data_IF_320424609747
#
_entry.id   IF_320424609747
#
_cell.length_a   1.000
_cell.length_b   1.000
_cell.length_c   1.000
_cell.angle_alpha   90.00
_cell.angle_beta   90.00
_cell.angle_gamma   90.00
#
_symmetry.space_group_name_H-M   'P 1'
#
loop_
_entity.id
_entity.type
_entity.pdbx_description
1 polymer ?
#
# COMPACT_ATOMS: atom_id res chain seq x y z
N UNK A 1 -36.69 -11.67 43.12
CA UNK A 1 -35.82 -11.48 42.24
C UNK A 1 -35.52 -12.47 41.27
N UNK A 2 -36.06 -11.57 39.74
CA UNK A 2 -36.50 -12.47 39.09
C UNK A 2 -35.18 -12.46 37.76
N UNK A 3 -34.65 -13.52 37.75
CA UNK A 3 -33.43 -13.93 36.64
C UNK A 3 -33.34 -13.25 35.73
N UNK A 4 -33.42 -12.81 35.02
CA UNK A 4 -32.57 -12.16 33.89
C UNK A 4 -32.02 -13.28 32.88
N UNK A 5 -32.39 -14.27 32.44
CA UNK A 5 -31.44 -14.92 31.48
C UNK A 5 -31.56 -13.83 30.14
N UNK A 6 -31.08 -13.17 30.56
CA UNK A 6 -30.96 -12.04 29.24
C UNK A 6 -30.38 -12.23 28.20
N UNK A 7 -30.96 -12.63 26.88
CA UNK A 7 -29.87 -12.14 25.60
C UNK A 7 -28.97 -11.32 25.91
N UNK A 8 -28.01 -11.17 25.35
CA UNK A 8 -27.05 -10.01 25.20
C UNK A 8 -27.42 -9.57 24.71
N UNK A 9 -27.96 -9.15 23.82
CA UNK A 9 -28.90 -7.80 23.12
C UNK A 9 -30.12 -7.81 23.49
N UNK A 10 -30.95 -6.20 23.29
CA UNK A 10 -32.39 -5.97 23.26
C UNK A 10 -33.01 -6.60 22.37
N UNK A 11 -33.77 -7.07 23.29
CA UNK A 11 -35.35 -7.38 22.51
C UNK A 11 -35.79 -6.55 21.85
N UNK A 12 -36.14 -6.59 20.39
CA UNK A 12 -36.64 -5.65 19.61
C UNK A 12 -38.04 -5.94 19.53
N UNK A 13 -38.76 -4.48 18.61
CA UNK A 13 -40.08 -4.87 18.71
C UNK A 13 -40.26 -5.32 17.21
N UNK A 14 -41.48 -6.01 16.71
CA UNK A 14 -41.90 -6.41 15.78
C UNK A 14 -41.64 -5.08 14.64
N UNK A 15 -41.86 -4.12 14.70
CA UNK A 15 -41.95 -2.97 14.14
C UNK A 15 -40.89 -2.30 13.78
N UNK A 16 -39.95 -1.99 14.54
CA UNK A 16 -38.93 -1.48 14.53
C UNK A 16 -37.83 -2.70 13.37
N UNK A 17 -38.12 -4.35 14.22
CA UNK A 17 -37.33 -5.44 13.09
C UNK A 17 -37.21 -4.99 11.07
N UNK A 18 -39.29 -4.87 10.99
CA UNK A 18 -39.91 -4.58 9.94
C UNK A 18 -39.25 -3.60 9.31
N UNK A 19 -39.02 -2.45 10.04
CA UNK A 19 -38.59 -0.85 9.73
C UNK A 19 -36.92 -1.59 8.83
N UNK A 20 -36.41 -1.70 10.14
CA UNK A 20 -34.90 -2.21 9.62
C UNK A 20 -34.87 -3.03 8.21
N UNK A 21 -35.00 -4.04 8.43
CA UNK A 21 -35.52 -4.68 7.12
C UNK A 21 -35.73 -4.07 5.58
N UNK A 22 -36.44 -3.44 5.65
CA UNK A 22 -37.35 -2.36 4.97
C UNK A 22 -35.75 -1.90 4.09
N UNK A 23 -35.47 -1.02 5.28
CA UNK A 23 -34.23 -0.25 5.29
C UNK A 23 -33.13 -0.93 4.03
N UNK A 24 -32.90 -2.04 4.44
CA UNK A 24 -32.29 -2.88 3.72
C UNK A 24 -32.62 -3.16 2.42
N UNK A 25 -34.14 -3.05 1.93
CA UNK A 25 -34.29 -3.11 0.75
C UNK A 25 -35.17 -4.34 0.57
N UNK A 26 -35.35 -5.14 1.48
CA UNK A 26 -35.95 -6.23 1.79
C UNK A 26 -37.82 -5.85 1.78
N UNK A 27 -38.76 -5.95 1.26
CA UNK A 27 -39.70 -5.65 1.13
C UNK A 27 -40.87 -7.21 2.42
N UNK A 28 -40.78 -6.46 3.42
CA UNK A 28 -41.44 -7.90 4.41
C UNK A 28 -42.88 -6.76 5.36
N UNK A 29 -43.47 -7.65 5.43
CA UNK A 29 -44.59 -7.44 6.73
C UNK A 29 -44.57 -8.08 7.99
N UNK A 30 -45.16 -7.43 8.89
CA UNK A 30 -45.51 -7.71 10.30
C UNK A 30 -45.99 -9.24 10.21
N UNK A 31 -46.53 -9.75 9.75
CA UNK A 31 -47.73 -10.57 9.78
C UNK A 31 -46.59 -12.35 9.08
N UNK A 32 -45.49 -11.99 8.12
CA UNK A 32 -44.74 -12.51 7.76
C UNK A 32 -43.63 -13.01 8.70
N UNK A 33 -43.44 -11.69 10.20
CA UNK A 33 -42.61 -12.27 11.25
C UNK A 33 -43.26 -12.71 12.36
N UNK A 34 -44.30 -12.92 12.57
CA UNK A 34 -45.34 -13.37 13.31
C UNK A 34 -45.58 -14.32 13.24
N UNK A 35 -45.51 -15.00 11.60
CA UNK A 35 -45.74 -16.60 10.96
C UNK A 35 -44.45 -16.35 10.23
N UNK A 36 -43.39 -16.44 10.82
CA UNK A 36 -42.20 -16.76 9.89
C UNK A 36 -42.49 -18.01 8.26
N UNK A 37 -42.33 -18.36 7.87
CA UNK A 37 -42.44 -19.18 6.34
C UNK A 37 -40.93 -19.29 6.30
N UNK A 38 -40.37 -20.64 6.00
CA UNK A 38 -38.95 -21.03 5.49
C UNK A 38 -38.07 -20.14 4.57
N UNK A 39 -39.18 -20.15 3.31
CA UNK A 39 -38.69 -18.68 2.24
C UNK A 39 -38.51 -17.20 2.77
N UNK A 40 -39.24 -16.89 3.50
CA UNK A 40 -39.11 -15.31 4.29
C UNK A 40 -38.25 -15.50 4.77
N UNK A 41 -37.73 -16.06 6.01
CA UNK A 41 -36.66 -16.40 7.16
C UNK A 41 -35.52 -16.73 5.90
N UNK A 42 -35.13 -17.56 4.90
CA UNK A 42 -34.16 -17.67 4.16
C UNK A 42 -33.87 -16.17 3.47
N UNK A 43 -34.88 -15.77 2.62
CA UNK A 43 -34.79 -14.56 2.02
C UNK A 43 -33.79 -13.25 3.05
N UNK A 44 -34.85 -12.90 4.07
CA UNK A 44 -34.07 -12.35 5.21
C UNK A 44 -32.44 -12.33 5.79
N UNK A 45 -32.60 -14.07 5.97
CA UNK A 45 -30.99 -14.25 6.49
C UNK A 45 -29.65 -13.93 5.30
N UNK A 46 -30.59 -14.79 4.33
CA UNK A 46 -29.54 -14.07 2.54
C UNK A 46 -29.12 -12.44 2.50
N UNK A 47 -30.14 -11.75 2.89
CA UNK A 47 -29.77 -10.16 2.90
C UNK A 47 -28.96 -9.60 3.70
N UNK A 48 -28.96 -10.72 4.95
CA UNK A 48 -28.12 -9.78 6.23
C UNK A 48 -26.96 -10.37 6.14
N UNK A 49 -26.68 -11.74 5.57
CA UNK A 49 -25.09 -12.32 4.71
C UNK A 49 -25.05 -11.30 3.62
N UNK A 50 -25.78 -10.46 3.04
CA UNK A 50 -24.91 -9.68 2.05
C UNK A 50 -24.77 -8.24 2.25
N UNK A 51 -25.50 -7.54 3.50
CA UNK A 51 -25.35 -6.20 4.37
C UNK A 51 -23.85 -6.71 4.81
N UNK A 52 -23.47 -7.71 5.39
CA UNK A 52 -22.52 -7.90 6.70
C UNK A 52 -21.48 -7.98 4.97
N UNK A 53 -21.35 -9.09 4.53
CA UNK A 53 -19.91 -9.24 3.89
C UNK A 53 -20.11 -9.52 2.27
N UNK A 54 -21.13 -8.77 1.57
CA UNK A 54 -21.38 -8.53 0.30
C UNK A 54 -21.59 -9.66 -0.28
N UNK A 55 -21.35 -11.12 0.17
CA UNK A 55 -21.79 -12.49 -0.33
C UNK A 55 -23.61 -12.16 -0.91
N UNK A 56 -23.40 -12.21 -1.72
CA UNK A 56 -24.65 -12.51 -2.48
C UNK A 56 -25.06 -13.92 -3.68
N UNK A 57 -26.48 -14.44 -4.05
CA UNK A 57 -26.61 -15.74 -4.53
C UNK A 57 -25.23 -15.80 -5.65
N UNK A 58 -25.25 -14.59 -6.44
CA UNK A 58 -24.47 -14.49 -7.64
C UNK A 58 -22.83 -14.78 -7.37
N UNK A 59 -22.43 -13.82 -6.25
CA UNK A 59 -20.92 -13.81 -5.99
C UNK A 59 -20.69 -15.46 -5.57
N UNK A 60 -21.91 -16.59 -5.18
CA UNK A 60 -21.46 -17.70 -4.52
C UNK A 60 -21.77 -18.91 -5.50
N UNK A 61 -22.70 -18.07 -6.67
CA UNK A 61 -22.89 -19.39 -7.84
C UNK A 61 -21.30 -19.71 -8.76
N UNK A 62 -20.61 -19.44 -8.70
CA UNK A 62 -19.14 -20.00 -9.70
C UNK A 62 -18.36 -20.83 -8.23
N UNK A 63 -18.62 -20.29 -7.16
CA UNK A 63 -17.74 -21.52 -6.20
C UNK A 63 -18.92 -22.64 -5.97
N UNK A 64 -20.05 -22.41 -5.95
CA UNK A 64 -21.59 -23.84 -5.78
C UNK A 64 -20.81 -24.19 -7.03
N UNK A 65 -20.91 -24.02 -8.00
CA UNK A 65 -20.63 -24.88 -9.60
C UNK A 65 -19.42 -25.46 -9.53
N UNK A 66 -18.43 -25.07 -9.12
CA UNK A 66 -17.24 -25.66 -8.99
C UNK A 66 -17.04 -26.67 -7.87
N UNK A 67 -17.96 -26.85 -6.79
CA UNK A 67 -17.56 -27.74 -5.74
C UNK A 67 -18.74 -28.75 -6.35
N UNK A 68 -20.08 -28.79 -7.26
CA UNK A 68 -20.95 -29.64 -7.73
C UNK A 68 -19.81 -30.57 -8.84
N UNK A 69 -18.74 -29.77 -9.39
CA UNK A 69 -18.12 -30.47 -10.28
C UNK A 69 -17.47 -31.63 -9.98
N UNK A 70 -16.90 -31.47 -8.74
CA UNK A 70 -16.53 -32.18 -8.14
C UNK A 70 -17.63 -34.07 -7.91
N UNK A 71 -18.93 -34.02 -8.33
CA UNK A 71 -19.34 -34.62 -8.10
C UNK A 71 -19.79 -35.36 -9.50
N UNK A 72 -19.45 -36.09 -10.18
CA UNK A 72 -19.77 -37.10 -11.46
C UNK A 72 -21.04 -37.34 -11.95
N UNK A 73 -22.03 -37.37 -10.62
CA UNK A 73 -23.27 -38.15 -11.39
C UNK A 73 -24.35 -37.21 -10.17
N UNK A 74 -25.68 -36.81 -11.18
CA UNK A 74 -26.93 -36.18 -10.91
C UNK A 74 -26.48 -35.11 -9.87
N UNK A 75 -25.44 -34.26 -10.34
CA UNK A 75 -25.25 -33.27 -9.64
C UNK A 75 -26.26 -31.72 -9.41
N UNK A 76 -27.28 -32.07 -10.33
CA UNK A 76 -28.60 -31.27 -9.98
C UNK A 76 -29.28 -31.59 -8.62
N UNK A 77 -28.99 -32.80 -8.45
CA UNK A 77 -30.01 -33.28 -7.04
C UNK A 77 -29.51 -32.58 -5.98
N UNK A 78 -28.16 -32.18 -5.98
CA UNK A 78 -26.87 -31.85 -5.09
C UNK A 78 -27.26 -30.20 -4.64
N UNK A 79 -27.83 -29.54 -5.80
CA UNK A 79 -27.26 -27.89 -6.10
C UNK A 79 -28.34 -27.17 -5.01
N UNK A 80 -29.25 -28.16 -4.68
CA UNK A 80 -30.59 -27.10 -3.44
C UNK A 80 -29.68 -27.52 -2.16
N UNK A 81 -29.46 -28.25 -1.75
CA UNK A 81 -28.93 -29.32 -0.51
C UNK A 81 -27.77 -28.17 -0.25
N UNK A 82 -26.39 -27.89 -1.59
CA UNK A 82 -24.98 -27.32 -1.42
C UNK A 82 -25.85 -25.78 -0.80
N UNK A 83 -26.66 -24.92 -1.78
CA UNK A 83 -26.97 -23.33 -1.52
C UNK A 83 -27.46 -23.59 -0.38
N UNK A 84 -28.73 -24.22 0.08
CA UNK A 84 -28.79 -24.02 1.52
C UNK A 84 -27.57 -24.51 2.70
N UNK A 85 -26.13 -25.22 2.60
CA UNK A 85 -25.63 -25.40 3.33
C UNK A 85 -24.47 -24.43 3.14
N UNK A 86 -24.42 -23.67 2.55
CA UNK A 86 -23.88 -22.32 1.93
C UNK A 86 -24.59 -21.57 2.93
N UNK A 87 -25.45 -21.00 2.52
CA UNK A 87 -25.79 -20.13 3.49
C UNK A 87 -26.39 -20.22 5.45
N UNK A 88 -25.85 -21.41 5.46
CA UNK A 88 -25.82 -22.01 6.61
C UNK A 88 -25.04 -21.61 7.16
N UNK A 89 -23.55 -22.17 6.42
CA UNK A 89 -22.71 -22.14 6.94
C UNK A 89 -22.00 -20.54 7.32
N UNK A 90 -22.34 -19.64 6.01
CA UNK A 90 -22.17 -18.15 6.23
C UNK A 90 -22.92 -18.04 7.31
N UNK A 91 -24.32 -17.83 7.72
CA UNK A 91 -24.87 -17.27 8.57
C UNK A 91 -25.09 -17.84 9.73
N UNK A 92 -24.40 -18.74 10.44
CA UNK A 92 -23.59 -19.34 11.56
C UNK A 92 -22.66 -18.08 12.29
N UNK A 93 -21.84 -18.53 11.43
CA UNK A 93 -20.50 -17.49 11.63
C UNK A 93 -21.03 -15.74 11.93
N UNK A 94 -22.22 -15.17 11.21
CA UNK A 94 -22.68 -13.97 11.64
C UNK A 94 -23.72 -14.43 12.63
N UNK A 95 -23.84 -15.17 12.66
CA UNK A 95 -24.90 -15.39 14.60
C UNK A 95 -23.70 -15.79 15.51
N UNK A 96 -23.17 -16.34 15.49
CA UNK A 96 -21.80 -16.37 16.55
C UNK A 96 -21.34 -14.73 16.44
N UNK A 97 -21.45 -14.14 15.77
CA UNK A 97 -20.40 -12.69 16.16
C UNK A 97 -22.06 -11.66 16.30
N UNK A 98 -23.19 -11.97 16.24
CA UNK A 98 -24.03 -11.63 17.00
C UNK A 98 -24.89 -12.10 18.34
N UNK A 99 -23.85 -12.98 18.53
CA UNK A 99 -24.01 -13.75 19.85
C UNK A 99 -24.95 -14.69 20.11
N UNK A 100 -25.24 -15.27 19.08
CA UNK A 100 -26.85 -16.27 18.91
C UNK A 100 -25.43 -17.74 18.82
N UNK A 101 -25.39 -18.43 19.38
CA UNK A 101 -24.45 -19.45 19.59
C UNK A 101 -24.91 -20.85 18.96
N UNK A 102 -26.23 -20.89 18.81
CA UNK A 102 -26.68 -22.14 19.05
C UNK A 102 -27.73 -22.07 17.44
N UNK A 103 -27.16 -21.56 16.45
CA UNK A 103 -27.97 -21.51 15.27
C UNK A 103 -28.04 -22.46 14.60
N UNK A 104 -28.96 -23.05 13.94
CA UNK A 104 -29.02 -24.14 13.33
C UNK A 104 -29.65 -24.01 12.01
N UNK A 105 -29.90 -25.72 11.29
CA UNK A 105 -30.75 -25.65 10.05
C UNK A 105 -32.06 -25.78 10.12
N UNK A 106 -32.60 -25.90 11.31
CA UNK A 106 -33.99 -25.85 11.87
C UNK A 106 -35.08 -24.29 11.85
N UNK A 107 -33.59 -23.09 12.18
CA UNK A 107 -33.98 -21.71 12.32
C UNK A 107 -34.08 -21.65 10.72
N UNK A 108 -33.96 -22.12 9.57
CA UNK A 108 -34.01 -21.72 8.19
C UNK A 108 -35.15 -22.81 7.63
N UNK A 109 -35.45 -23.89 7.77
CA UNK A 109 -36.06 -25.11 7.08
C UNK A 109 -37.61 -24.89 8.10
N UNK A 110 -37.27 -24.80 9.20
CA UNK A 110 -38.78 -24.76 10.23
C UNK A 110 -38.65 -23.64 11.01
N UNK A 111 -38.83 -22.49 11.23
CA UNK A 111 -38.52 -21.63 12.00
C UNK A 111 -39.64 -21.10 12.76
N UNK A 112 -39.34 -21.01 13.70
CA UNK A 112 -39.89 -20.80 15.53
C UNK A 112 -40.86 -19.12 15.60
N UNK A 113 -41.75 -18.77 15.45
CA UNK A 113 -41.80 -17.49 15.77
C UNK A 113 -40.97 -16.85 16.96
N UNK A 114 -40.93 -17.37 17.81
CA UNK A 114 -40.48 -16.35 18.94
C UNK A 114 -39.29 -16.49 19.12
N UNK A 115 -38.27 -17.79 18.23
CA UNK A 115 -36.60 -18.16 18.49
C UNK A 115 -36.55 -16.92 16.75
N UNK A 116 -37.03 -17.09 16.05
CA UNK A 116 -37.16 -16.33 15.16
C UNK A 116 -36.87 -14.26 14.94
N UNK A 117 -37.78 -13.92 16.20
CA UNK A 117 -37.80 -12.81 16.34
C UNK A 117 -36.46 -12.75 17.29
N UNK A 118 -36.15 -13.61 18.16
CA UNK A 118 -34.67 -13.05 19.16
C UNK A 118 -33.44 -12.87 18.03
N UNK A 119 -33.61 -14.04 16.93
CA UNK A 119 -32.39 -13.65 16.15
C UNK A 119 -32.45 -12.83 15.49
N UNK A 120 -33.43 -12.49 14.82
CA UNK A 120 -33.45 -11.23 13.81
C UNK A 120 -33.53 -9.81 14.52
N UNK A 121 -33.54 -9.63 16.14
CA UNK A 121 -33.30 -8.98 16.77
C UNK A 121 -31.81 -8.88 17.01
N UNK A 122 -31.09 -9.46 17.44
CA UNK A 122 -29.92 -10.16 17.51
C UNK A 122 -28.94 -9.44 16.73
N UNK A 123 -29.30 -10.03 15.12
CA UNK A 123 -28.76 -9.56 13.58
C UNK A 123 -29.06 -8.03 13.60
N UNK A 124 -30.29 -8.09 13.40
CA UNK A 124 -30.87 -6.14 13.45
C UNK A 124 -29.56 -5.50 14.35
N UNK A 125 -29.28 -5.99 15.63
CA UNK A 125 -28.85 -5.19 16.35
C UNK A 125 -27.12 -5.03 15.87
N UNK A 126 -26.52 -6.48 15.18
CA UNK A 126 -25.40 -6.52 15.23
C UNK A 126 -25.05 -5.66 13.76
N UNK A 127 -25.72 -5.81 12.95
CA UNK A 127 -25.50 -4.71 11.51
C UNK A 127 -25.40 -3.14 11.79
N UNK A 128 -26.47 -3.09 12.50
CA UNK A 128 -26.47 -1.17 13.26
C UNK A 128 -24.94 -0.94 13.51
N UNK A 129 -24.82 -1.83 14.94
CA UNK A 129 -23.71 -1.71 15.07
C UNK A 129 -21.84 -1.91 14.15
N UNK A 130 -21.88 -2.57 13.29
CA UNK A 130 -21.03 -2.73 12.30
C UNK A 130 -21.08 -1.69 11.47
N UNK A 131 -22.62 -0.78 10.88
CA UNK A 131 -22.77 0.40 9.99
C UNK A 131 -21.76 1.59 10.81
N UNK A 132 -21.98 1.76 12.04
CA UNK A 132 -21.63 2.69 12.51
C UNK A 132 -20.22 2.64 13.30
N UNK A 133 -19.95 1.62 13.23
CA UNK A 133 -18.08 1.31 13.13
C UNK A 133 -17.22 1.20 11.90
N UNK A 134 -17.89 1.42 10.37
CA UNK A 134 -17.88 1.24 9.12
C UNK A 134 -17.13 2.53 9.08
N UNK A 135 -17.69 3.53 9.38
CA UNK A 135 -17.23 4.93 9.12
C UNK A 135 -15.07 4.98 9.91
N UNK A 136 -15.32 4.75 11.02
CA UNK A 136 -14.32 4.54 11.80
C UNK A 136 -13.07 3.16 11.40
N UNK A 137 -13.54 2.42 10.47
CA UNK A 137 -12.84 1.15 9.83
C UNK A 137 -12.66 1.70 8.41
N UNK A 138 -13.00 2.33 7.73
CA UNK A 138 -12.83 2.92 6.80
C UNK A 138 -11.43 4.02 6.75
N UNK A 139 -11.74 4.65 7.95
CA UNK A 139 -10.62 5.70 8.12
C UNK A 139 -9.55 4.79 7.97
N UNK A 140 -9.58 3.74 9.27
CA UNK A 140 -8.33 3.19 9.47
C UNK A 140 -7.73 2.54 8.33
N UNK A 141 -8.22 1.92 7.26
CA UNK A 141 -8.40 1.15 6.20
C UNK A 141 -7.57 2.23 5.00
N UNK A 142 -8.29 3.35 4.79
CA UNK A 142 -7.72 4.41 4.21
C UNK A 142 -6.03 5.18 4.45
N UNK A 143 -5.93 4.97 6.16
CA UNK A 143 -4.72 4.91 6.62
C UNK A 143 -3.37 4.02 6.32
N UNK A 144 -4.47 3.04 6.40
CA UNK A 144 -2.81 1.45 5.85
C UNK A 144 -2.78 1.54 4.70
N UNK A 145 -3.37 1.87 3.79
CA UNK A 145 -3.31 1.68 2.26
C UNK A 145 -2.34 2.88 1.84
N UNK A 146 -2.67 4.18 2.28
CA UNK A 146 -1.56 5.30 1.93
C UNK A 146 -0.21 5.03 2.74
N UNK A 147 -0.01 4.52 3.79
CA UNK A 147 0.86 3.93 4.48
C UNK A 147 1.68 3.10 3.61
N UNK A 148 1.27 1.77 3.14
CA UNK A 148 1.81 0.76 2.00
C UNK A 148 1.98 1.77 0.82
N UNK A 149 1.13 2.52 -0.15
CA UNK A 149 1.36 3.49 -0.77
C UNK A 149 3.18 3.67 -0.94
N UNK A 150 2.94 4.64 0.46
CA UNK A 150 4.24 5.56 0.80
C UNK A 150 5.73 4.80 0.88
N UNK A 151 5.41 3.53 1.82
CA UNK A 151 6.40 2.56 1.90
C UNK A 151 6.95 2.12 0.49
N UNK A 152 5.64 1.90 -0.45
CA UNK A 152 6.31 1.36 -1.62
C UNK A 152 6.70 2.09 -2.61
N UNK A 153 6.30 3.56 -2.74
CA UNK A 153 7.42 4.57 -2.96
C UNK A 153 8.42 4.77 -2.90
N UNK A 154 8.48 4.64 -1.53
CA UNK A 154 10.00 5.11 -1.01
C UNK A 154 10.61 3.55 -0.94
N UNK A 155 10.20 2.61 -1.19
CA UNK A 155 11.46 1.30 -1.53
C UNK A 155 11.53 1.76 -3.39
N UNK A 156 10.87 2.57 -3.95
CA UNK A 156 11.23 2.43 -5.59
C UNK A 156 11.89 3.56 -5.58
N UNK A 157 12.31 4.76 -5.07
CA UNK A 157 13.34 5.92 -5.20
C UNK A 157 14.35 5.23 -4.69
N UNK A 158 14.19 4.12 -3.16
CA UNK A 158 15.69 3.91 -2.51
C UNK A 158 16.42 3.58 -3.56
N UNK A 159 15.84 2.18 -4.51
CA UNK A 159 16.31 1.41 -5.46
C UNK A 159 16.92 2.17 -6.56
N UNK A 160 16.14 3.34 -6.90
CA UNK A 160 16.33 4.37 -8.40
C UNK A 160 17.16 4.70 -7.83
N UNK A 161 17.63 5.49 -6.64
CA UNK A 161 19.01 5.95 -6.43
C UNK A 161 20.12 5.47 -5.87
N UNK A 162 19.91 4.27 -5.67
CA UNK A 162 20.79 3.17 -5.73
C UNK A 162 21.58 3.25 -7.24
N UNK A 163 20.71 2.63 -8.02
CA UNK A 163 21.02 2.23 -9.54
C UNK A 163 21.87 4.04 -9.86
N UNK A 164 21.66 4.40 -9.64
CA UNK A 164 22.15 6.27 -10.10
C UNK A 164 23.84 6.22 -9.63
N UNK A 165 23.38 5.94 -7.62
CA UNK A 165 24.87 6.41 -7.51
C UNK A 165 26.10 4.83 -7.84
N UNK A 166 25.49 3.86 -8.19
CA UNK A 166 26.52 2.59 -9.04
C UNK A 166 26.50 3.29 -10.65
N UNK A 167 26.07 4.04 -11.33
CA UNK A 167 26.42 4.33 -12.44
C UNK A 167 27.07 5.64 -12.13
N UNK A 168 27.41 6.58 -11.49
CA UNK A 168 27.80 7.67 -11.37
C UNK A 168 29.39 7.03 -10.43
N UNK A 169 29.46 6.00 -9.68
CA UNK A 169 31.16 5.65 -9.33
C UNK A 169 31.55 4.84 -10.27
N UNK A 170 30.61 4.10 -11.34
CA UNK A 170 31.37 3.30 -12.38
C UNK A 170 32.05 4.23 -13.04
N UNK A 171 31.42 6.02 -13.27
CA UNK A 171 31.52 6.60 -14.54
C UNK A 171 32.78 7.65 -13.77
N UNK A 172 33.15 7.28 -12.75
CA UNK A 172 34.15 8.29 -11.91
C UNK A 172 35.11 7.48 -11.70
N UNK A 173 35.05 5.90 -11.56
CA UNK A 173 36.07 4.93 -11.75
C UNK A 173 36.67 5.17 -12.99
N UNK A 174 35.99 5.08 -14.47
CA UNK A 174 36.51 5.50 -15.85
C UNK A 174 37.15 6.65 -16.35
N UNK A 175 36.99 7.65 -15.37
CA UNK A 175 37.35 9.32 -16.05
C UNK A 175 38.31 9.11 -14.51
N UNK A 176 38.88 8.70 -13.56
CA UNK A 176 40.05 8.38 -12.75
C UNK A 176 41.15 8.45 -13.34
N UNK A 177 41.49 7.42 -14.48
CA UNK A 177 42.76 7.47 -14.95
C UNK A 177 43.27 8.53 -15.70
N UNK A 178 42.04 9.16 -16.78
CA UNK A 178 42.66 10.58 -17.27
C UNK A 178 42.93 11.33 -16.40
N UNK A 179 41.94 11.73 -15.31
CA UNK A 179 41.91 12.99 -14.72
C UNK A 179 43.65 12.58 -13.97
N UNK A 180 44.11 11.45 -13.16
CA UNK A 180 45.76 11.46 -12.74
C UNK A 180 46.51 11.80 -14.07
N UNK A 181 46.40 11.19 -15.52
CA UNK A 181 47.09 11.69 -16.69
C UNK A 181 47.46 13.31 -16.91
N UNK A 182 46.25 14.22 -16.60
CA UNK A 182 46.01 15.39 -16.67
C UNK A 182 46.65 15.98 -15.67
N UNK A 183 46.51 15.28 -14.30
CA UNK A 183 47.32 16.00 -12.71
C UNK A 183 48.59 15.67 -13.23
N UNK A 184 49.04 15.02 -14.11
CA UNK A 184 50.82 14.47 -13.65
C UNK A 184 51.07 15.39 -14.92
N UNK A 185 50.45 15.84 -15.95
CA UNK A 185 50.94 16.20 -16.99
C UNK A 185 51.15 18.07 -16.86
N UNK A 186 49.92 18.36 -15.93
CA UNK A 186 49.84 19.68 -15.12
C UNK A 186 51.19 19.99 -14.24
N UNK A 187 51.35 19.14 -13.85
CA UNK A 187 52.41 19.20 -12.52
C UNK A 187 54.14 19.35 -13.33
N UNK A 188 54.01 18.64 -14.60
CA UNK A 188 55.23 18.42 -15.25
C UNK A 188 55.39 19.87 -16.34
N UNK A 189 54.57 20.46 -16.96
CA UNK A 189 53.53 21.82 -17.52
C UNK A 189 54.65 22.78 -16.38
N UNK A 190 53.51 22.60 -15.23
CA UNK A 190 54.09 23.86 -13.87
C UNK A 190 55.89 24.21 -13.80
N UNK A 191 56.50 22.93 -13.43
CA UNK A 191 58.20 22.37 -13.42
C UNK A 191 58.14 23.11 -14.12
N UNK A 192 58.05 22.72 -15.50
CA UNK A 192 59.02 23.18 -16.94
C UNK A 192 58.30 24.58 -17.45
N UNK A 193 57.83 25.23 -16.51
CA UNK A 193 57.59 27.15 -17.02
C UNK A 193 58.39 27.59 -15.82
N UNK A 194 58.38 26.62 -13.83
CA UNK A 194 58.96 27.36 -13.27
C UNK A 194 60.50 27.53 -13.70
N UNK A 195 61.05 26.60 -14.46
CA UNK A 195 62.45 26.34 -14.71
C UNK A 195 63.12 27.28 -16.30
N UNK A 196 61.75 27.25 -16.76
CA UNK A 196 62.26 28.03 -18.11
C UNK A 196 62.07 29.67 -17.70
N UNK A 197 61.60 29.95 -16.12
CA UNK A 197 61.16 31.33 -15.59
C UNK A 197 62.59 31.76 -14.94
N UNK A 198 62.98 30.52 -14.40
CA UNK A 198 64.79 30.32 -13.73
C UNK A 198 65.65 30.97 -15.18
N UNK A 199 65.39 30.12 -16.10
CA UNK A 199 66.66 30.25 -16.92
C UNK A 199 66.26 31.44 -18.13
N UNK A 200 64.99 32.59 -17.74
CA UNK A 200 64.75 33.11 -18.45
C UNK A 200 65.44 34.27 -17.33
N UNK A 201 65.30 34.51 -15.83
CA UNK A 201 66.13 35.40 -15.45
C UNK A 201 67.39 35.46 -15.53
N UNK A 202 67.85 34.37 -15.79
CA UNK A 202 69.52 34.39 -15.83
C UNK A 202 69.58 34.84 -16.97
N UNK A 203 69.55 34.48 -18.08
CA UNK A 203 69.39 35.49 -19.38
C UNK A 203 69.12 36.82 -19.19
N UNK A 204 68.57 37.41 -18.51
CA UNK A 204 68.18 38.48 -18.08
C UNK A 204 69.41 39.18 -17.54
N UNK A 205 69.63 38.86 -16.30
CA UNK A 205 70.56 38.75 -16.10
C UNK A 205 72.18 39.49 -16.52
N UNK A 206 72.33 37.57 -17.43
CA UNK A 206 73.91 37.98 -19.01
C UNK A 206 73.31 39.11 -19.50
N UNK A 207 72.03 39.70 -19.55
CA UNK A 207 72.39 40.87 -21.27
C UNK A 207 72.60 41.81 -20.05
N UNK A 208 71.81 41.89 -18.70
CA UNK A 208 72.15 43.25 -18.16
C UNK A 208 74.02 43.50 -17.94
N UNK A 209 74.62 42.45 -17.75
CA UNK A 209 76.09 42.15 -17.52
C UNK A 209 76.58 42.62 -18.82
N UNK A 210 75.97 42.00 -19.62
CA UNK A 210 76.88 42.44 -20.73
C UNK A 210 76.36 44.25 -22.01
N UNK A 211 75.48 44.25 -21.36
CA UNK A 211 75.10 46.02 -21.27
C UNK A 211 75.84 46.61 -20.53
N UNK A 212 76.11 46.78 -19.43
CA UNK A 212 77.46 47.04 -18.50
C UNK A 212 78.66 47.31 -19.27
N UNK A 213 79.30 45.92 -19.22
CA UNK A 213 80.63 45.48 -20.12
C UNK A 213 80.93 46.72 -21.19
N UNK A 214 79.53 46.19 -22.09
CA UNK A 214 79.85 47.17 -23.38
C UNK A 214 79.90 48.32 -23.40
N UNK A 215 79.29 49.41 -22.26
CA UNK A 215 79.05 50.69 -22.04
C UNK A 215 79.96 50.93 -21.51
N UNK A 216 81.26 50.14 -20.76
CA UNK A 216 82.69 50.50 -20.33
C UNK A 216 83.68 50.08 -21.15
N UNK A 217 83.17 49.18 -22.33
CA UNK A 217 84.33 49.58 -22.82
C UNK A 217 84.10 50.22 -24.16
N UNK A 218 82.81 50.87 -24.32
CA UNK A 218 82.71 52.09 -25.57
C UNK A 218 82.98 53.48 -24.76
N UNK A 219 83.15 53.40 -23.24
CA UNK A 219 83.74 55.14 -22.40
C UNK A 219 85.52 54.05 -22.46
N UNK A 220 85.65 53.06 -22.60
CA UNK A 220 87.37 53.00 -22.54
C UNK A 220 87.53 53.07 -23.98
N UNK A 221 86.87 52.82 -25.21
CA UNK A 221 87.35 53.47 -26.85
C UNK A 221 87.02 55.21 -26.64
N UNK A 222 85.97 55.48 -26.10
CA UNK A 222 86.19 56.85 -26.46
C UNK A 222 87.45 57.64 -25.36
N UNK A 223 87.91 57.05 -24.48
CA UNK A 223 89.12 57.86 -23.80
C UNK A 223 90.39 57.44 -24.83
N UNK A 224 90.09 56.23 -25.32
CA UNK A 224 91.68 55.98 -26.28
C UNK A 224 91.85 56.96 -27.48
N UNK A 225 90.18 56.90 -27.72
CA UNK A 225 90.57 57.62 -29.25
C UNK A 225 90.28 59.21 -28.77
N UNK A 226 90.71 59.89 -27.18
CA UNK A 226 90.75 61.26 -26.84
C UNK A 226 92.40 61.27 -26.89
N UNK A 227 93.10 60.27 -26.42
CA UNK A 227 94.59 60.31 -26.65
C UNK A 227 95.27 60.08 -27.65
N UNK A 228 95.11 59.79 -28.78
CA UNK A 228 95.56 59.79 -30.08
C UNK A 228 94.83 61.22 -30.81
#
# INVERSE_FOLDING_TARGET
MSGQTGFWYPSMDVDEIVSSIRGWGLEITNAQIQAPTAEVVQAIYSLFLSQITGLTADTLEEPAMRALGVVEVNQELYANALNMHLLLHHIQRIAMAARVQDFSMKDLVAPETQRTRLILSAFVNFIRFAEEREVFLKELRDKSLRTIEERDRMKQQVEELRAAIEKQKLEAEKSRPQCSALKQENEELRKGLLDTKGDLNKVVDEVAELRDKKKALSRQKVWHHSFF
#
